data_IF_720657831304
#
_entry.id   IF_720657831304
#
_cell.length_a   1.000
_cell.length_b   1.000
_cell.length_c   1.000
_cell.angle_alpha   90.00
_cell.angle_beta   90.00
_cell.angle_gamma   90.00
#
_symmetry.space_group_name_H-M   'P 1'
#
loop_
_entity.id
_entity.type
_entity.pdbx_description
1 polymer ?
#
# COMPACT_ATOMS: atom_id res chain seq x y z
N UNK A 1 -7.29 5.83 -5.37
CA UNK A 1 -5.79 5.60 -4.97
C UNK A 1 -5.78 5.92 -3.66
N UNK A 2 -5.75 7.47 -3.08
CA UNK A 2 -5.79 7.51 -1.43
C UNK A 2 -6.99 6.55 -1.04
N UNK A 3 -7.89 6.60 -1.57
CA UNK A 3 -9.23 5.84 -0.40
C UNK A 3 -8.79 4.39 -0.28
N UNK A 4 -7.97 4.13 -0.98
CA UNK A 4 -7.92 2.63 -1.27
C UNK A 4 -6.51 2.44 -0.20
N UNK A 5 -5.58 3.34 0.02
CA UNK A 5 -4.13 3.40 0.37
C UNK A 5 -5.19 3.51 2.01
N UNK A 6 -5.74 4.13 1.93
CA UNK A 6 -6.45 4.22 3.76
C UNK A 6 -7.16 2.96 3.81
N UNK A 7 -8.16 2.04 3.23
CA UNK A 7 -8.65 1.32 3.03
C UNK A 7 -7.34 -0.06 3.86
N UNK A 8 -6.61 -0.26 3.29
CA UNK A 8 -5.18 -1.37 3.04
C UNK A 8 -4.78 -0.84 4.72
N UNK A 9 -4.32 0.85 4.74
CA UNK A 9 -4.18 1.17 6.52
C UNK A 9 -5.11 0.50 7.65
N UNK A 10 -6.09 0.72 7.47
CA UNK A 10 -7.23 0.34 8.23
C UNK A 10 -7.52 -1.35 8.62
N UNK A 11 -7.03 -1.86 7.68
CA UNK A 11 -6.71 -3.52 7.33
C UNK A 11 -5.06 -3.78 8.31
N UNK A 12 -4.50 -3.32 8.17
CA UNK A 12 -3.14 -3.48 8.81
C UNK A 12 -3.52 -3.11 10.41
N UNK A 13 -4.11 -2.32 10.65
CA UNK A 13 -4.39 -1.37 12.25
C UNK A 13 -5.46 -2.31 12.86
N UNK A 14 -6.64 -3.18 11.93
CA UNK A 14 -6.99 -4.20 12.67
C UNK A 14 -6.28 -5.53 12.55
N UNK A 15 -5.76 -5.94 11.73
CA UNK A 15 -4.79 -7.09 11.88
C UNK A 15 -3.87 -7.34 12.98
N UNK A 16 -3.02 -6.15 13.30
CA UNK A 16 -2.50 -5.79 14.58
C UNK A 16 -3.06 -5.47 15.96
N UNK A 17 -4.41 -5.02 16.11
CA UNK A 17 -4.96 -4.95 16.82
C UNK A 17 -5.77 -6.34 17.50
N UNK A 18 -6.74 -6.62 16.47
CA UNK A 18 -7.29 -7.97 17.10
C UNK A 18 -6.41 -8.95 16.84
N UNK A 19 -5.92 -9.48 16.02
CA UNK A 19 -5.06 -10.76 15.42
C UNK A 19 -3.46 -10.98 15.88
N UNK A 20 -3.51 -12.10 16.64
CA UNK A 20 -1.87 -12.30 16.65
C UNK A 20 -1.01 -12.58 15.29
N UNK A 21 -1.92 -12.59 14.43
CA UNK A 21 -0.98 -13.14 13.29
C UNK A 21 0.07 -12.32 12.52
N UNK A 22 0.67 -11.38 12.75
CA UNK A 22 2.16 -10.67 12.68
C UNK A 22 1.82 -9.32 13.16
N UNK A 23 2.82 -8.70 12.98
CA UNK A 23 3.01 -7.07 13.51
C UNK A 23 3.77 -6.24 12.35
N UNK A 24 3.83 -4.74 12.14
CA UNK A 24 4.52 -4.15 11.70
C UNK A 24 5.30 -3.83 13.14
N UNK A 25 6.83 -3.67 12.34
CA UNK A 25 8.43 -3.60 12.81
C UNK A 25 9.05 -2.38 12.41
N UNK A 26 9.45 -2.02 13.05
CA UNK A 26 11.02 -0.85 12.61
C UNK A 26 12.02 -1.84 12.11
N UNK A 27 12.51 -1.40 11.44
CA UNK A 27 13.97 -2.48 10.58
C UNK A 27 15.25 -1.65 11.51
N UNK A 28 15.41 -0.70 11.95
CA UNK A 28 16.83 -0.49 12.61
C UNK A 28 16.42 -0.95 14.63
N UNK A 29 15.02 -1.07 14.83
CA UNK A 29 15.32 -1.43 16.26
C UNK A 29 14.34 -2.29 16.57
N UNK A 30 13.64 -2.95 15.66
CA UNK A 30 12.91 -4.33 16.18
C UNK A 30 11.48 -3.99 16.89
N UNK A 31 11.56 -2.64 17.21
CA UNK A 31 10.53 -2.21 18.27
C UNK A 31 8.66 -2.49 16.86
N UNK A 32 7.83 -2.94 17.86
CA UNK A 32 6.27 -3.43 17.27
C UNK A 32 5.29 -1.85 17.08
N UNK A 33 5.65 -1.82 16.04
CA UNK A 33 4.12 -0.38 15.85
C UNK A 33 2.97 -0.83 15.57
N UNK A 34 2.28 0.30 16.52
CA UNK A 34 0.95 0.36 16.82
C UNK A 34 0.25 1.41 16.60
N UNK A 35 1.13 2.40 15.88
CA UNK A 35 -0.03 3.17 15.83
C UNK A 35 -0.34 3.26 14.30
N UNK A 36 -1.60 4.06 14.53
CA UNK A 36 -2.79 4.14 12.97
C UNK A 36 -1.74 5.05 12.07
N UNK A 37 -1.05 5.80 12.29
CA UNK A 37 -0.57 7.06 11.31
C UNK A 37 0.72 5.88 10.86
N UNK A 38 1.56 5.07 11.14
CA UNK A 38 2.54 4.53 10.83
C UNK A 38 2.22 3.28 9.53
N UNK A 39 0.82 2.95 10.03
CA UNK A 39 0.02 1.96 9.47
C UNK A 39 -0.33 2.40 7.95
N UNK A 40 -0.79 3.79 7.89
CA UNK A 40 -1.00 4.61 6.65
C UNK A 40 0.12 5.12 6.13
N UNK A 41 1.34 5.31 6.57
CA UNK A 41 2.78 5.84 5.74
C UNK A 41 3.01 4.07 5.57
N UNK A 42 3.15 3.04 5.83
CA UNK A 42 3.54 1.80 4.96
C UNK A 42 2.92 1.63 3.97
N UNK A 43 1.34 1.71 4.24
CA UNK A 43 0.39 1.31 2.94
C UNK A 43 0.96 2.16 1.62
N UNK A 44 0.62 3.87 1.97
CA UNK A 44 1.46 4.29 1.17
C UNK A 44 2.59 4.10 0.13
N UNK A 45 3.95 3.75 1.04
CA UNK A 45 4.95 3.36 0.49
C UNK A 45 4.88 1.88 -0.18
N UNK A 46 3.77 0.73 0.05
CA UNK A 46 3.51 -0.28 -0.41
C UNK A 46 2.85 -0.17 -1.33
N UNK A 47 1.48 0.09 -1.38
CA UNK A 47 0.93 0.62 -2.36
C UNK A 47 1.45 1.09 -3.67
N UNK A 48 2.29 2.17 -3.78
CA UNK A 48 2.95 3.06 -5.00
C UNK A 48 4.13 1.81 -4.96
N UNK A 49 4.66 0.82 -4.61
CA UNK A 49 5.78 0.53 -4.49
C UNK A 49 7.40 1.21 -4.33
N UNK A 50 6.75 1.51 -3.56
CA UNK A 50 8.37 2.77 -3.25
C UNK A 50 9.66 1.64 -2.00
N UNK A 51 8.93 1.16 -1.12
CA UNK A 51 9.12 -0.23 -0.32
C UNK A 51 10.18 0.91 0.42
N UNK A 52 10.60 1.79 1.12
CA UNK A 52 12.08 2.38 1.62
C UNK A 52 12.50 1.66 2.50
N UNK A 53 11.88 0.54 2.95
CA UNK A 53 11.97 -0.58 3.93
C UNK A 53 12.44 -0.13 5.76
N UNK A 54 12.34 0.50 5.91
CA UNK A 54 12.17 1.60 7.24
C UNK A 54 11.56 0.56 8.50
N UNK A 55 10.11 0.10 7.64
CA UNK A 55 9.08 -0.65 8.31
C UNK A 55 9.27 -2.21 7.46
N UNK A 56 9.17 -3.03 8.77
CA UNK A 56 9.06 -4.39 7.93
C UNK A 56 7.90 -5.07 8.02
N UNK A 57 6.89 -5.39 7.41
CA UNK A 57 5.80 -6.92 7.90
C UNK A 57 6.35 -8.23 8.52
N UNK A 58 6.45 -8.52 9.50
CA UNK A 58 5.91 -9.72 9.74
C UNK A 58 5.10 -10.56 10.31
N UNK A 59 5.20 -12.53 9.82
CA UNK A 59 4.21 -13.04 9.96
C UNK A 59 3.32 -13.06 9.03
N UNK A 60 2.29 -13.36 8.69
CA UNK A 60 0.98 -13.37 7.78
C UNK A 60 0.63 -12.14 7.12
N UNK A 61 1.10 -11.22 8.03
CA UNK A 61 0.72 -9.54 7.35
C UNK A 61 2.06 -9.37 6.21
N UNK A 62 2.99 -10.29 5.63
CA UNK A 62 3.57 -9.85 4.42
C UNK A 62 2.87 -10.47 3.10
N UNK A 63 1.66 -11.63 3.31
CA UNK A 63 0.39 -11.47 2.27
C UNK A 63 -0.14 -10.66 2.02
N UNK A 64 -0.66 -9.26 3.04
CA UNK A 64 -1.34 -8.73 3.02
C UNK A 64 -0.93 -7.42 1.90
N UNK A 65 0.86 -7.18 2.65
CA UNK A 65 1.52 -6.88 1.88
C UNK A 65 1.99 -6.86 0.05
N UNK A 66 2.12 -8.40 0.00
CA UNK A 66 2.07 -8.64 -1.16
C UNK A 66 0.73 -7.99 -2.40
N UNK A 67 -0.30 -8.24 -1.86
CA UNK A 67 -1.42 -7.89 -2.54
C UNK A 67 -1.72 -6.48 -2.92
N UNK A 68 -1.40 -5.90 -1.37
CA UNK A 68 -1.74 -4.52 -1.48
C UNK A 68 -0.42 -3.68 -2.63
N UNK A 69 0.71 -4.50 -2.81
CA UNK A 69 1.74 -3.65 -4.17
C UNK A 69 1.35 -4.23 -5.44
N UNK A 70 0.71 -5.48 -5.52
CA UNK A 70 0.18 -5.94 -6.71
C UNK A 70 -0.91 -4.92 -6.90
N UNK A 71 -1.60 -4.40 -6.08
CA UNK A 71 -3.40 -3.63 -6.12
C UNK A 71 -2.89 -2.29 -6.57
N UNK A 72 -2.11 -1.93 -5.87
CA UNK A 72 -1.35 -0.50 -6.13
C UNK A 72 -0.50 -0.39 -7.64
N UNK A 73 0.28 -1.11 -7.93
CA UNK A 73 0.87 -1.30 -9.60
C UNK A 73 -0.34 -1.41 -10.34
N UNK A 74 -1.09 -2.26 -10.18
CA UNK A 74 -2.09 -2.72 -11.06
C UNK A 74 -3.32 -0.97 -11.48
N UNK A 75 -3.68 -0.82 -10.12
CA UNK A 75 -4.57 0.43 -10.28
C UNK A 75 -4.01 1.49 -10.81
N UNK A 76 -2.40 2.02 -10.59
CA UNK A 76 -1.68 3.37 -11.22
C UNK A 76 -1.50 2.69 -12.27
N UNK A 77 -1.23 2.14 -13.02
CA UNK A 77 -0.94 1.52 -14.36
C UNK A 77 -2.08 2.16 -15.09
N UNK A 78 -3.25 1.34 -14.31
CA UNK A 78 -4.75 1.33 -15.01
C UNK A 78 -5.11 2.69 -15.41
N UNK A 79 -4.92 3.94 -14.01
CA UNK A 79 -5.07 5.32 -14.22
C UNK A 79 -3.95 5.54 -15.65
N UNK A 80 -2.85 5.48 -15.62
CA UNK A 80 -2.25 5.78 -16.67
C UNK A 80 -2.37 5.44 -17.80
N UNK A 81 -3.23 4.17 -18.47
CA UNK A 81 -3.49 3.59 -19.42
C UNK A 81 -4.69 4.88 -19.95
N UNK A 82 -6.08 4.89 -18.88
CA UNK A 82 -6.95 5.37 -19.17
C UNK A 82 -6.79 7.07 -19.79
N UNK A 83 -5.54 7.33 -19.27
CA UNK A 83 -5.22 8.89 -19.31
C UNK A 83 -4.61 8.94 -20.71
N UNK A 84 -4.06 7.72 -21.57
CA UNK A 84 -3.41 7.44 -22.62
C UNK A 84 -4.60 7.62 -23.23
N UNK A 85 -5.40 6.81 -22.86
CA UNK A 85 -6.62 6.78 -24.09
C UNK A 85 -7.16 7.94 -24.43
N UNK A 86 -7.62 8.88 -23.23
CA UNK A 86 -8.22 10.09 -23.59
C UNK A 86 -7.51 10.75 -24.23
N UNK A 87 -6.39 11.30 -24.14
CA UNK A 87 -6.10 12.11 -24.72
C UNK A 87 -5.35 11.57 -26.21
N UNK A 88 -5.57 10.31 -26.75
CA UNK A 88 -5.33 9.81 -28.19
C UNK A 88 -6.44 10.12 -28.78
N UNK A 89 -7.79 10.45 -28.12
CA UNK A 89 -8.95 10.53 -28.50
C UNK A 89 -9.20 11.79 -28.95
N UNK A 90 -8.62 13.19 -28.18
CA UNK A 90 -8.36 14.11 -28.54
C UNK A 90 -7.59 14.66 -29.55
N UNK A 91 -6.14 14.03 -29.70
CA UNK A 91 -5.38 14.04 -30.12
C UNK A 91 -6.02 14.30 -32.02
N UNK A 92 -6.44 12.78 -32.38
CA UNK A 92 -6.72 12.27 -33.47
C UNK A 92 -7.70 13.78 -34.10
N UNK A 93 -8.36 14.48 -33.75
CA UNK A 93 -9.34 15.17 -33.95
C UNK A 93 -8.98 16.79 -34.97
N UNK A 94 -7.41 17.11 -34.91
CA UNK A 94 -6.82 18.07 -35.58
C UNK A 94 -5.92 17.34 -36.98
#
# INVERSE_FOLDING_TARGET
>A
HIAEIWMFAFGYFFIIKFTSLGSLVAFDTGEAIHNIMNCIYYSFITYTTLGFGDIIPTGSLRFLTGLESLTGLVLITWTASFMYFEMRKYWDDE
#
